data_IF_244952400733
#
_entry.id   IF_244952400733
#
_cell.length_a   1.000
_cell.length_b   1.000
_cell.length_c   1.000
_cell.angle_alpha   90.00
_cell.angle_beta   90.00
_cell.angle_gamma   90.00
#
_symmetry.space_group_name_H-M   'P 1'
#
loop_
_entity.id
_entity.type
_entity.pdbx_description
1 polymer ?
#
# COMPACT_ATOMS: atom_id res chain seq x y z
N UNK A 1 -15.16 42.98 19.87
CA UNK A 1 -14.10 42.60 20.56
C UNK A 1 -15.51 40.95 20.28
N UNK A 2 -16.67 40.92 20.05
CA UNK A 2 -17.35 39.88 20.19
C UNK A 2 -17.28 39.48 18.90
N UNK A 3 -17.35 39.90 18.02
CA UNK A 3 -17.68 40.10 16.62
C UNK A 3 -16.06 39.47 16.00
N UNK A 4 -14.75 39.55 16.72
CA UNK A 4 -13.67 39.15 16.61
C UNK A 4 -13.52 37.81 16.83
N UNK A 5 -13.74 37.77 17.93
CA UNK A 5 -13.70 36.69 18.61
C UNK A 5 -14.32 34.95 18.10
N UNK A 6 -15.75 35.53 17.85
CA UNK A 6 -16.31 34.60 17.23
C UNK A 6 -15.86 34.73 15.64
N UNK A 7 -15.30 34.97 14.86
CA UNK A 7 -14.23 35.52 13.49
C UNK A 7 -12.59 34.39 14.19
N UNK A 8 -12.32 34.70 15.09
CA UNK A 8 -11.07 33.66 15.07
C UNK A 8 -11.54 32.63 15.84
N UNK A 9 -12.65 31.96 16.20
CA UNK A 9 -13.31 30.49 16.97
C UNK A 9 -13.92 30.14 15.32
N UNK A 10 -14.19 30.42 14.27
CA UNK A 10 -14.67 30.19 13.29
C UNK A 10 -13.26 29.82 11.96
N UNK A 11 -12.36 30.51 12.48
CA UNK A 11 -10.62 30.30 11.46
C UNK A 11 -10.41 29.16 11.80
N UNK A 12 -10.63 29.25 13.49
CA UNK A 12 -9.66 28.24 14.29
C UNK A 12 -10.62 26.30 14.12
N UNK A 13 -11.71 26.78 13.59
CA UNK A 13 -12.35 25.33 13.79
C UNK A 13 -12.64 24.78 12.69
N UNK A 14 -12.09 25.72 11.52
CA UNK A 14 -11.70 25.75 10.00
C UNK A 14 -10.68 25.06 9.52
N UNK A 15 -9.44 24.97 10.97
CA UNK A 15 -7.87 25.30 10.52
C UNK A 15 -8.14 23.53 11.42
N UNK A 16 -8.53 23.20 12.69
CA UNK A 16 -8.65 21.60 12.94
C UNK A 16 -9.60 20.76 12.02
N UNK A 17 -10.46 21.72 10.78
CA UNK A 17 -11.13 20.57 10.40
C UNK A 17 -10.36 20.29 8.73
N UNK A 18 -9.40 21.19 8.93
CA UNK A 18 -8.52 21.12 7.52
C UNK A 18 -7.53 19.86 8.47
N UNK A 19 -6.88 19.82 9.62
CA UNK A 19 -5.91 19.55 9.93
C UNK A 19 -6.19 17.66 10.30
N UNK A 20 -7.62 17.79 10.37
CA UNK A 20 -8.37 16.22 10.70
C UNK A 20 -8.73 16.05 9.64
N UNK A 21 -8.39 16.08 8.26
CA UNK A 21 -9.17 16.18 7.22
C UNK A 21 -7.93 14.38 6.71
N UNK A 22 -6.54 14.97 7.05
CA UNK A 22 -5.37 14.14 6.10
C UNK A 22 -4.85 13.52 7.72
N UNK A 23 -4.83 11.87 8.10
CA UNK A 23 -3.95 11.45 9.11
C UNK A 23 -2.91 10.89 8.61
N UNK A 24 -1.52 10.78 9.36
CA UNK A 24 -0.64 10.52 8.88
C UNK A 24 -0.05 9.07 9.89
N UNK A 25 0.01 7.86 9.02
CA UNK A 25 0.60 6.95 9.91
C UNK A 25 2.31 6.32 9.16
N UNK A 26 2.88 5.95 9.97
CA UNK A 26 4.61 5.60 9.10
C UNK A 26 4.71 4.45 9.89
N UNK A 27 5.70 4.03 9.35
CA UNK A 27 6.65 2.91 10.42
C UNK A 27 8.00 3.06 9.63
N UNK A 28 8.84 2.70 10.06
CA UNK A 28 10.53 2.69 10.30
C UNK A 28 10.68 1.48 10.33
N UNK A 29 11.33 0.52 9.81
CA UNK A 29 11.95 -0.61 9.60
C UNK A 29 13.52 -0.40 8.97
N UNK A 30 14.50 -0.99 10.17
CA UNK A 30 16.02 -1.37 9.76
C UNK A 30 16.06 -3.04 9.74
N UNK A 31 16.59 -3.31 8.36
CA UNK A 31 16.69 -4.33 8.01
C UNK A 31 18.63 -4.40 7.49
N UNK A 32 18.88 -5.57 8.72
CA UNK A 32 20.83 -6.18 8.16
C UNK A 32 20.60 -6.88 7.76
N UNK A 33 21.25 -7.42 6.59
CA UNK A 33 21.03 -8.45 6.16
C UNK A 33 22.33 -8.94 5.95
N UNK A 34 23.48 -10.20 6.56
CA UNK A 34 24.50 -10.91 6.42
C UNK A 34 24.42 -12.06 5.66
N UNK A 35 24.59 -12.06 4.66
CA UNK A 35 25.14 -13.24 3.83
C UNK A 35 26.51 -13.84 3.70
N UNK A 36 27.21 -14.79 4.10
CA UNK A 36 28.60 -15.60 4.02
C UNK A 36 28.59 -17.28 2.93
N UNK A 37 28.39 -17.40 1.74
CA UNK A 37 28.65 -18.12 1.00
C UNK A 37 30.09 -18.76 1.11
N UNK A 38 30.34 -20.13 1.42
CA UNK A 38 31.35 -20.91 1.53
C UNK A 38 32.34 -20.70 -0.25
N UNK A 39 33.58 -19.89 0.80
CA UNK A 39 34.30 -19.88 -0.47
C UNK A 39 34.20 -18.02 -1.21
N UNK A 40 33.42 -17.61 -0.37
CA UNK A 40 32.68 -16.40 -0.77
C UNK A 40 33.72 -15.00 -0.23
N UNK A 41 33.39 -13.43 -0.84
CA UNK A 41 33.45 -12.42 0.48
C UNK A 41 32.11 -12.52 0.63
N UNK A 42 32.23 -12.48 2.53
CA UNK A 42 30.96 -12.20 3.19
C UNK A 42 30.31 -10.80 2.70
N UNK A 43 29.00 -10.82 1.96
CA UNK A 43 28.26 -9.46 1.54
C UNK A 43 27.44 -9.59 2.95
N UNK A 44 27.23 -7.98 2.99
CA UNK A 44 26.70 -6.97 4.51
C UNK A 44 25.41 -6.19 3.57
N UNK A 45 24.06 -6.43 3.79
CA UNK A 45 23.42 -5.34 3.31
C UNK A 45 22.43 -4.53 4.64
N UNK A 46 22.58 -3.26 4.36
CA UNK A 46 21.61 -2.58 5.53
C UNK A 46 20.49 -1.52 4.61
N UNK A 47 19.72 -1.84 5.44
CA UNK A 47 18.24 -1.39 4.52
C UNK A 47 17.39 -0.82 5.52
N UNK A 48 17.53 0.59 5.45
CA UNK A 48 15.89 1.45 5.98
C UNK A 48 14.39 1.37 5.18
N UNK A 49 14.00 0.84 5.54
CA UNK A 49 12.09 1.30 5.26
C UNK A 49 11.95 2.35 5.60
N UNK A 50 11.13 3.56 5.29
CA UNK A 50 10.19 4.35 5.89
C UNK A 50 8.49 4.16 4.56
N UNK A 51 8.29 3.56 5.66
CA UNK A 51 6.84 3.57 4.96
C UNK A 51 5.80 4.89 5.57
N UNK A 52 5.32 5.13 4.38
CA UNK A 52 4.24 6.83 4.82
C UNK A 52 2.35 6.40 4.44
N UNK A 53 1.94 6.20 5.47
CA UNK A 53 0.33 5.50 4.97
C UNK A 53 -0.63 7.16 5.08
N UNK A 54 -0.85 7.91 4.22
CA UNK A 54 -1.63 9.30 4.45
C UNK A 54 -3.38 8.33 4.17
N UNK A 55 -4.10 9.02 5.13
CA UNK A 55 -5.73 8.63 4.62
C UNK A 55 -6.05 10.03 4.52
N UNK A 56 -6.89 11.22 3.60
CA UNK A 56 -7.77 12.07 3.28
C UNK A 56 -9.33 11.64 3.64
N UNK A 57 -9.81 12.41 4.36
CA UNK A 57 -11.30 11.98 4.76
C UNK A 57 -11.90 13.47 3.37
N UNK A 58 -12.82 12.87 2.42
CA UNK A 58 -13.02 13.78 1.22
C UNK A 58 -14.76 13.93 2.21
N UNK A 59 -15.46 13.18 2.17
CA UNK A 59 -16.55 13.31 3.14
C UNK A 59 -16.86 12.48 3.95
N UNK A 60 -18.32 12.24 4.13
CA UNK A 60 -18.59 11.21 5.36
C UNK A 60 -18.83 9.57 5.02
N UNK A 61 -18.44 9.35 3.27
CA UNK A 61 -18.60 8.16 2.81
C UNK A 61 -17.38 7.65 2.15
N UNK A 62 -16.54 9.37 1.59
CA UNK A 62 -15.84 8.80 0.44
C UNK A 62 -14.28 9.10 1.50
N UNK A 63 -12.83 8.68 1.73
CA UNK A 63 -11.62 8.15 1.86
C UNK A 63 -10.97 8.46 0.71
N UNK A 64 -10.00 8.37 0.66
CA UNK A 64 -8.71 8.14 -0.16
C UNK A 64 -7.37 8.03 0.70
N UNK A 65 -6.51 6.85 0.54
CA UNK A 65 -6.09 6.37 0.79
C UNK A 65 -4.52 5.88 0.21
N UNK A 66 -3.12 6.08 0.96
CA UNK A 66 -1.84 5.85 0.10
C UNK A 66 -0.91 5.64 0.90
N UNK A 67 -0.43 4.78 0.37
CA UNK A 67 0.88 4.09 1.00
C UNK A 67 2.13 4.30 -0.13
N UNK A 68 3.11 4.73 0.92
CA UNK A 68 4.28 5.24 -0.16
C UNK A 68 5.54 4.51 0.84
N UNK A 69 6.30 4.01 -0.20
CA UNK A 69 7.23 3.21 0.49
C UNK A 69 8.83 3.90 0.22
N UNK A 70 9.70 4.51 1.13
CA UNK A 70 11.11 4.80 0.88
C UNK A 70 11.88 3.69 1.45
N UNK A 71 12.87 3.22 0.54
CA UNK A 71 14.55 2.47 1.06
C UNK A 71 15.39 3.17 0.42
N UNK A 72 15.80 3.21 1.31
CA UNK A 72 17.46 3.35 1.32
C UNK A 72 18.68 2.52 1.56
N UNK A 73 19.89 1.78 1.15
CA UNK A 73 20.72 1.07 1.15
C UNK A 73 21.86 2.24 1.98
N UNK A 74 22.10 2.10 3.59
CA UNK A 74 23.09 2.71 4.39
C UNK A 74 24.67 2.63 3.54
N UNK A 75 24.68 1.40 2.67
CA UNK A 75 26.52 1.25 2.34
C UNK A 75 26.12 2.03 1.48
N UNK A 76 25.44 2.66 1.01
CA UNK A 76 25.73 3.36 -0.31
C UNK A 76 24.97 4.88 -0.61
N UNK A 77 26.49 5.49 -0.11
CA UNK A 77 26.43 6.83 0.15
C UNK A 77 26.25 7.65 -0.66
N UNK A 78 26.41 6.77 -2.23
CA UNK A 78 25.74 7.91 -3.88
C UNK A 78 24.01 7.55 -3.97
N UNK A 79 23.68 7.15 -3.14
CA UNK A 79 22.06 7.20 -3.24
C UNK A 79 22.13 6.92 -4.51
N UNK A 80 22.50 5.73 -4.98
CA UNK A 80 22.47 4.68 -6.07
C UNK A 80 20.73 3.44 -5.80
N UNK A 81 20.72 3.44 -4.63
CA UNK A 81 19.81 2.62 -4.12
C UNK A 81 18.51 2.66 -3.94
N UNK A 82 18.51 4.52 -3.40
CA UNK A 82 17.30 5.06 -2.99
C UNK A 82 15.96 4.99 -3.78
N UNK A 83 15.01 4.45 -3.38
CA UNK A 83 13.72 4.03 -4.33
C UNK A 83 12.79 4.92 -3.29
N UNK A 84 11.37 5.60 -4.00
CA UNK A 84 10.76 5.84 -3.43
C UNK A 84 9.56 5.33 -4.56
N UNK A 85 8.44 4.55 -4.15
CA UNK A 85 7.27 3.64 -4.87
C UNK A 85 5.88 4.20 -4.06
N UNK A 86 4.65 4.49 -4.68
CA UNK A 86 4.04 4.41 -4.90
C UNK A 86 3.09 3.32 -4.65
N UNK A 87 3.09 2.48 -3.61
CA UNK A 87 2.53 1.03 -3.24
C UNK A 87 1.20 0.56 -3.51
N UNK A 88 0.15 2.37 -2.85
CA UNK A 88 -1.33 2.05 -2.89
C UNK A 88 -1.91 3.54 -3.04
N UNK A 89 -2.37 3.61 -3.89
CA UNK A 89 -3.45 4.78 -4.09
C UNK A 89 -5.06 4.61 -4.54
N UNK A 90 -6.09 4.62 -3.51
CA UNK A 90 -7.55 4.54 -3.61
C UNK A 90 -8.06 5.02 -3.19
N UNK A 91 -9.01 5.65 -3.69
CA UNK A 91 -10.25 6.04 -3.03
C UNK A 91 -11.59 4.92 -2.63
N UNK A 92 -12.24 4.88 -1.16
CA UNK A 92 -12.65 3.96 -0.31
C UNK A 92 -14.46 4.64 -0.40
N UNK A 93 -15.05 4.08 -1.11
CA UNK A 93 -16.31 4.29 -0.39
C UNK A 93 -16.90 3.76 0.32
N UNK A 94 -17.10 4.06 1.59
CA UNK A 94 -18.24 3.16 2.82
C UNK A 94 -19.51 3.64 3.00
N UNK A 95 -20.40 2.33 2.84
CA UNK A 95 -22.14 2.75 3.04
C UNK A 95 -22.28 1.41 3.72
N UNK A 96 -23.56 1.83 3.85
CA UNK A 96 -24.48 0.67 5.12
C UNK A 96 -24.44 -0.49 4.76
N UNK A 97 -24.35 -1.23 3.41
CA UNK A 97 -24.38 -2.13 3.29
C UNK A 97 -23.00 -3.01 2.38
N UNK A 98 -22.36 -1.73 1.44
CA UNK A 98 -21.11 -2.15 0.45
C UNK A 98 -20.28 -1.04 0.77
N UNK A 99 -19.31 -1.85 0.30
CA UNK A 99 -17.63 -1.03 0.48
C UNK A 99 -17.27 -1.25 -1.18
N UNK A 100 -16.83 0.44 -1.50
CA UNK A 100 -16.52 0.02 -2.80
C UNK A 100 -14.83 0.44 -2.73
N UNK A 101 -13.73 -0.01 -3.39
CA UNK A 101 -12.54 0.67 -3.56
C UNK A 101 -12.17 0.65 -4.83
N UNK A 102 -11.69 2.29 -5.41
CA UNK A 102 -11.13 2.00 -7.01
C UNK A 102 -9.95 3.08 -6.78
N UNK A 103 -8.72 2.39 -7.30
CA UNK A 103 -7.78 3.02 -7.85
C UNK A 103 -6.75 1.61 -7.56
N UNK A 104 -5.00 1.72 -7.34
CA UNK A 104 -4.60 0.85 -6.78
C UNK A 104 -4.63 0.20 -5.60
N UNK A 105 -4.56 -0.65 -5.63
CA UNK A 105 -4.66 -1.56 -4.09
C UNK A 105 -3.97 -2.84 -3.94
N UNK A 106 -4.15 -3.43 -2.44
CA UNK A 106 -3.46 -4.67 -2.57
C UNK A 106 -4.27 -5.64 -3.01
N UNK A 107 -3.88 -7.23 -3.54
CA UNK A 107 -4.73 -8.47 -4.00
C UNK A 107 -5.39 -9.05 -2.82
N UNK A 108 -6.58 -9.43 -3.03
CA UNK A 108 -7.14 -10.30 -2.06
C UNK A 108 -6.40 -11.43 -1.40
N UNK A 109 -6.01 -10.64 0.15
CA UNK A 109 -5.22 -11.45 1.13
C UNK A 109 -6.44 -11.67 2.07
N UNK A 110 -6.54 -13.33 2.58
CA UNK A 110 -7.65 -13.22 3.74
C UNK A 110 -6.71 -12.69 5.00
N UNK A 111 -8.11 -11.91 5.42
CA UNK A 111 -7.49 -10.78 6.58
C UNK A 111 -8.00 -11.71 7.86
N UNK A 112 -7.46 -11.92 8.46
CA UNK A 112 -6.84 -12.98 9.91
C UNK A 112 -5.46 -13.42 9.40
N UNK A 113 -3.87 -13.24 9.05
CA UNK A 113 -3.09 -13.73 9.04
C UNK A 113 -2.90 -15.27 8.34
N UNK A 114 -3.80 -15.53 7.85
CA UNK A 114 -3.86 -16.67 7.11
C UNK A 114 -3.46 -16.54 5.47
N UNK A 115 -2.53 -16.39 4.76
CA UNK A 115 -1.57 -16.29 3.80
C UNK A 115 -1.96 -17.59 3.48
N UNK A 116 -3.03 -17.48 2.71
CA UNK A 116 -3.15 -18.71 1.44
C UNK A 116 -1.47 -18.98 1.06
N UNK A 117 -1.74 -20.35 0.96
CA UNK A 117 0.16 -20.97 0.26
C UNK A 117 0.08 -20.47 -1.29
N UNK A 118 -0.98 -19.84 -2.21
CA UNK A 118 -0.76 -18.85 -3.42
C UNK A 118 -0.56 -17.93 -3.04
N UNK A 119 -0.76 -16.77 -2.16
CA UNK A 119 -0.38 -15.76 -1.65
C UNK A 119 1.25 -15.15 -1.56
N UNK A 120 2.02 -15.97 -1.38
CA UNK A 120 3.40 -15.98 -1.59
C UNK A 120 3.80 -15.36 -2.80
N UNK A 121 3.06 -16.11 -3.79
CA UNK A 121 3.46 -16.21 -5.54
C UNK A 121 2.68 -14.61 -5.86
N UNK A 122 1.97 -14.31 -5.47
CA UNK A 122 1.18 -13.08 -5.60
C UNK A 122 0.88 -11.66 -4.63
N UNK A 123 1.76 -11.76 -3.81
CA UNK A 123 1.87 -10.38 -3.16
C UNK A 123 2.44 -8.87 -3.97
N UNK A 124 1.26 -8.34 -4.66
CA UNK A 124 1.49 -7.49 -5.56
C UNK A 124 0.33 -6.66 -5.30
N UNK A 125 0.27 -5.30 -6.09
CA UNK A 125 -0.85 -4.88 -6.06
C UNK A 125 -1.79 -4.45 -7.41
N UNK A 126 -3.12 -4.55 -8.16
CA UNK A 126 -3.66 -4.50 -9.18
C UNK A 126 -4.17 -2.89 -8.89
N UNK A 127 -4.57 -2.10 -10.32
CA UNK A 127 -4.74 -1.08 -10.39
C UNK A 127 -6.51 -1.44 -11.24
N UNK A 128 -7.55 -1.11 -10.39
CA UNK A 128 -8.64 -1.54 -11.00
C UNK A 128 -10.02 -1.12 -9.71
N UNK A 129 -10.80 -1.95 -9.65
CA UNK A 129 -12.20 -2.00 -8.24
C UNK A 129 -12.43 -2.78 -7.88
N UNK A 130 -12.91 -2.56 -6.48
CA UNK A 130 -12.76 -3.59 -5.47
C UNK A 130 -14.39 -3.22 -5.07
N UNK A 131 -15.60 -3.87 -4.80
CA UNK A 131 -17.13 -4.37 -3.83
C UNK A 131 -16.87 -5.44 -3.10
N UNK A 132 -17.13 -4.93 -1.78
CA UNK A 132 -17.40 -5.76 -0.73
C UNK A 132 -19.15 -5.44 0.10
N UNK A 133 -19.20 -6.86 0.13
CA UNK A 133 -20.72 -6.53 0.69
C UNK A 133 -20.72 -7.57 2.13
N UNK A 134 -22.28 -7.26 2.35
CA UNK A 134 -21.96 -8.52 3.67
C UNK A 134 -22.13 -8.29 5.06
N UNK A 135 -22.78 -8.63 6.09
CA UNK A 135 -22.14 -8.97 7.35
C UNK A 135 -21.80 -9.80 7.95
N UNK A 136 -22.81 -11.34 7.94
CA UNK A 136 -22.33 -12.15 8.84
C UNK A 136 -21.44 -12.83 7.86
N UNK A 137 -21.68 -12.95 6.08
CA UNK A 137 -21.53 -13.48 5.06
C UNK A 137 -20.66 -12.06 4.31
N UNK A 138 -19.48 -12.46 4.33
CA UNK A 138 -18.72 -11.47 3.89
C UNK A 138 -18.30 -11.71 2.45
N UNK A 139 -18.72 -11.33 0.92
CA UNK A 139 -18.27 -11.08 0.04
C UNK A 139 -17.25 -10.47 -0.66
N UNK A 140 -16.07 -9.93 -1.32
CA UNK A 140 -15.25 -9.20 -1.95
C UNK A 140 -15.20 -9.54 -3.40
N UNK A 141 -15.39 -8.41 -4.24
CA UNK A 141 -15.08 -8.86 -5.59
C UNK A 141 -14.07 -8.15 -5.85
N UNK A 142 -12.96 -8.74 -7.07
CA UNK A 142 -11.95 -7.52 -7.30
C UNK A 142 -11.99 -7.75 -8.79
N UNK A 143 -11.41 -6.94 -9.71
CA UNK A 143 -11.48 -6.76 -11.03
C UNK A 143 -10.18 -5.64 -11.38
N UNK A 144 -9.55 -5.56 -12.20
CA UNK A 144 -8.41 -4.42 -12.71
C UNK A 144 -7.68 -5.66 -13.76
N UNK A 145 -6.32 -4.73 -13.25
CA UNK A 145 -5.25 -4.90 -14.30
C UNK A 145 -3.96 -5.37 -13.06
N UNK A 146 -3.03 -6.30 -13.50
CA UNK A 146 -1.44 -6.40 -12.46
C UNK A 146 -0.73 -5.87 -13.84
N UNK A 147 0.22 -4.74 -13.43
CA UNK A 147 1.25 -4.73 -14.10
C UNK A 147 1.93 -5.38 -13.61
N UNK A 148 2.98 -5.99 -14.65
CA UNK A 148 4.01 -6.59 -14.53
C UNK A 148 4.61 -7.52 -13.02
N UNK A 149 4.37 -9.48 -13.17
CA UNK A 149 4.83 -10.49 -13.03
C UNK A 149 6.00 -10.72 -13.25
N UNK A 150 6.64 -10.32 -12.47
CA UNK A 150 8.55 -10.96 -13.15
C UNK A 150 8.52 -12.46 -12.20
N UNK A 151 9.30 -12.89 -12.74
CA UNK A 151 9.44 -14.74 -12.10
C UNK A 151 10.60 -15.16 -12.60
N UNK A 152 11.66 -15.70 -11.89
CA UNK A 152 12.38 -16.08 -11.79
C UNK A 152 12.28 -17.60 -11.93
N UNK A 153 12.79 -18.51 -13.15
CA UNK A 153 13.02 -19.53 -13.08
C UNK A 153 13.61 -20.60 -12.69
N UNK A 154 14.99 -19.88 -12.56
CA UNK A 154 16.10 -20.51 -11.69
C UNK A 154 16.97 -19.41 -11.06
N UNK A 155 17.87 -19.84 -10.12
CA UNK A 155 18.50 -19.19 -9.39
C UNK A 155 19.72 -18.45 -10.29
N UNK A 156 20.12 -18.63 -11.31
CA UNK A 156 21.08 -18.27 -12.39
C UNK A 156 20.75 -17.79 -13.53
N UNK A 157 19.32 -17.45 -13.86
CA UNK A 157 18.39 -16.80 -14.79
C UNK A 157 17.92 -15.44 -14.64
N UNK A 158 18.64 -14.40 -15.17
CA UNK A 158 17.73 -12.83 -15.29
C UNK A 158 16.45 -12.95 -15.24
N UNK A 159 16.13 -12.24 -14.16
CA UNK A 159 14.61 -12.06 -13.84
C UNK A 159 13.45 -12.17 -15.13
N UNK A 160 12.83 -12.33 -15.52
CA UNK A 160 12.11 -12.52 -17.31
C UNK A 160 10.68 -11.41 -16.31
N UNK A 161 10.40 -10.59 -16.83
CA UNK A 161 9.50 -9.61 -16.68
C UNK A 161 8.41 -9.95 -18.00
N UNK A 162 7.33 -10.21 -17.68
CA UNK A 162 6.09 -10.47 -18.69
C UNK A 162 5.47 -9.19 -18.55
N UNK A 163 6.10 -8.58 -19.67
CA UNK A 163 5.77 -7.07 -20.40
C UNK A 163 4.48 -7.11 -20.55
N UNK A 164 3.49 -7.37 -19.90
CA UNK A 164 2.03 -7.09 -20.67
C UNK A 164 1.22 -7.39 -18.98
N UNK A 165 0.19 -5.96 -19.67
CA UNK A 165 -0.51 -5.83 -18.19
C UNK A 165 -1.71 -7.16 -18.25
N UNK A 166 -1.62 -7.71 -17.17
CA UNK A 166 -2.62 -8.90 -17.16
C UNK A 166 -4.29 -8.58 -16.68
N UNK A 167 -5.40 -8.87 -17.00
CA UNK A 167 -6.54 -8.82 -16.52
C UNK A 167 -6.24 -9.39 -15.09
N UNK A 168 -6.87 -8.96 -14.21
CA UNK A 168 -7.22 -9.82 -12.89
C UNK A 168 -8.71 -9.86 -12.37
N UNK A 169 -8.64 -10.34 -12.27
CA UNK A 169 -10.27 -10.80 -11.03
C UNK A 169 -10.45 -12.16 -9.98
N UNK A 170 -10.70 -11.28 -9.24
CA UNK A 170 -10.68 -12.03 -7.70
C UNK A 170 -12.44 -12.24 -6.83
N UNK A 171 -12.45 -13.22 -6.22
CA UNK A 171 -13.73 -13.45 -5.75
C UNK A 171 -12.99 -13.90 -3.98
N UNK A 172 -13.81 -13.30 -3.21
CA UNK A 172 -13.35 -14.00 -1.46
C UNK A 172 -14.89 -14.82 -0.94
N UNK A 173 -14.94 -14.87 -0.74
CA UNK A 173 -16.24 -15.26 0.40
C UNK A 173 -15.98 -15.45 1.78
N UNK A 174 -16.32 -14.50 2.51
CA UNK A 174 -15.71 -15.41 4.23
C UNK A 174 -16.85 -14.67 5.23
#
# INVERSE_FOLDING_TARGET
FADELNNLGVRVSNLERNADMVKWNGKLRYTYTSVRHEGEKKSNNDEVLFRLDPTAEVNDHWHVKARLDAKTNMKDDEGKDDTVTLKRAYAQGDYTNFQVKLGKMGLLTPEGGYQAPGAIVFDGEFSGAEVSFGKDLKAVLQAGRVSTVSYQDDKDTPMKTLGDTANYQGVSVQ
#
